data_IF_781222259616
#
_entry.id   IF_781222259616
#
_cell.length_a   1.000
_cell.length_b   1.000
_cell.length_c   1.000
_cell.angle_alpha   90.00
_cell.angle_beta   90.00
_cell.angle_gamma   90.00
#
_symmetry.space_group_name_H-M   'P 1'
#
loop_
_entity.id
_entity.type
_entity.pdbx_description
1 polymer ?
#
# COMPACT_ATOMS: atom_id res chain seq x y z
N UNK A 1 16.67 1.05 -22.83
CA UNK A 1 16.63 2.41 -21.52
C UNK A 1 17.33 2.21 -20.20
N UNK A 2 17.90 3.21 -19.75
CA UNK A 2 18.13 3.49 -18.64
C UNK A 2 16.79 3.53 -17.11
N UNK A 3 17.48 2.77 -16.42
CA UNK A 3 15.92 3.20 -15.24
C UNK A 3 15.96 4.54 -15.25
N UNK A 4 14.94 4.90 -14.49
CA UNK A 4 14.73 6.52 -13.67
C UNK A 4 15.18 6.44 -12.38
N UNK A 5 15.68 7.29 -12.08
CA UNK A 5 16.57 7.79 -11.02
C UNK A 5 15.30 8.25 -10.29
N UNK A 6 14.60 7.71 -9.19
CA UNK A 6 13.79 8.35 -7.89
C UNK A 6 14.31 8.06 -6.80
N UNK A 7 14.02 9.94 -6.39
CA UNK A 7 14.50 10.06 -5.12
C UNK A 7 13.86 10.33 -4.44
N UNK A 8 13.76 9.59 -3.73
CA UNK A 8 12.46 9.43 -2.22
C UNK A 8 13.17 9.78 -0.74
N UNK A 9 12.78 10.80 0.18
CA UNK A 9 12.95 10.66 1.67
C UNK A 9 12.46 10.22 2.67
N UNK A 10 12.50 9.49 3.56
CA UNK A 10 11.34 8.43 4.25
C UNK A 10 10.51 9.55 5.34
N UNK A 11 11.62 10.89 5.36
CA UNK A 11 10.42 11.54 6.36
C UNK A 11 9.54 12.84 5.53
N UNK A 12 9.07 12.65 4.02
CA UNK A 12 8.22 12.63 3.29
C UNK A 12 6.93 12.14 3.88
N UNK A 13 6.80 10.62 4.43
CA UNK A 13 5.34 9.93 5.05
C UNK A 13 4.93 10.78 6.23
N UNK A 14 6.00 11.06 7.22
CA UNK A 14 5.88 11.67 8.53
C UNK A 14 5.46 13.25 8.20
N UNK A 15 6.22 13.62 6.93
CA UNK A 15 5.63 15.46 6.84
C UNK A 15 4.25 15.23 6.28
N UNK A 16 3.73 14.63 5.74
CA UNK A 16 2.75 14.48 4.98
C UNK A 16 1.60 14.07 6.35
N UNK A 17 1.61 13.31 7.45
CA UNK A 17 0.80 13.08 8.43
C UNK A 17 0.45 13.98 8.80
N UNK A 18 1.95 15.03 9.47
CA UNK A 18 1.17 16.22 9.89
C UNK A 18 0.85 16.67 9.47
N UNK A 19 1.32 17.05 8.06
CA UNK A 19 0.25 18.56 7.07
C UNK A 19 -1.34 17.41 7.05
N UNK A 20 -1.91 16.23 6.96
CA UNK A 20 -2.93 15.50 6.86
C UNK A 20 -3.77 16.07 8.29
N UNK A 21 -3.27 15.60 9.28
CA UNK A 21 -3.59 15.86 10.59
C UNK A 21 -3.54 17.36 11.02
N UNK A 22 -3.09 18.41 10.11
CA UNK A 22 -3.39 19.76 10.15
C UNK A 22 -4.23 20.04 8.64
N UNK A 23 -4.90 19.09 7.88
CA UNK A 23 -6.31 19.25 6.85
C UNK A 23 -5.81 20.31 5.81
N UNK A 24 -4.08 20.53 5.73
CA UNK A 24 -3.65 21.04 4.58
C UNK A 24 -3.05 20.10 3.41
N UNK A 25 -3.36 18.56 3.49
CA UNK A 25 -3.21 17.78 2.41
C UNK A 25 -3.82 16.35 2.54
N UNK A 26 -3.96 15.37 1.88
CA UNK A 26 -4.91 14.42 1.79
C UNK A 26 -3.53 13.14 2.22
N UNK A 27 -3.75 12.13 2.83
CA UNK A 27 -2.70 10.66 2.96
C UNK A 27 -2.02 10.54 1.69
N UNK A 28 -0.35 10.65 1.64
CA UNK A 28 0.17 9.83 0.49
C UNK A 28 -0.30 8.49 0.66
N UNK A 29 -0.23 7.94 1.43
CA UNK A 29 -0.49 6.32 1.75
C UNK A 29 -1.66 6.53 2.89
N UNK A 30 -2.88 5.74 1.80
CA UNK A 30 -4.50 5.36 2.34
C UNK A 30 -4.30 4.09 3.06
N UNK A 31 -5.36 4.00 4.08
CA UNK A 31 -5.86 3.14 4.94
C UNK A 31 -5.92 1.88 4.37
N UNK A 32 -6.99 2.32 2.82
CA UNK A 32 -7.43 0.99 1.41
C UNK A 32 -5.99 0.55 1.00
N UNK A 33 -4.94 1.48 0.86
CA UNK A 33 -4.35 0.95 -0.04
C UNK A 33 -3.35 -0.34 1.24
N UNK A 34 -3.64 -0.11 2.18
CA UNK A 34 -3.22 -1.00 3.32
C UNK A 34 -3.58 -2.40 3.52
N UNK A 35 -5.17 -2.21 3.72
CA UNK A 35 -5.88 -3.15 3.43
C UNK A 35 -5.91 -4.06 2.31
N UNK A 36 -5.06 -3.08 1.25
CA UNK A 36 -4.71 -4.41 0.00
C UNK A 36 -3.76 -5.29 0.44
N UNK A 37 -2.97 -4.72 1.03
CA UNK A 37 -1.74 -5.86 1.37
C UNK A 37 -2.19 -7.20 2.67
N UNK A 38 -3.24 -6.40 3.41
CA UNK A 38 -3.21 -7.34 4.63
C UNK A 38 -4.30 -8.45 3.57
N UNK A 39 -5.07 -8.48 2.65
CA UNK A 39 -5.52 -9.01 1.92
C UNK A 39 -4.93 -10.04 1.12
N UNK A 40 -3.80 -9.71 0.77
CA UNK A 40 -2.36 -10.86 -0.27
C UNK A 40 -2.43 -11.49 1.14
N UNK A 41 -1.62 -10.60 2.04
CA UNK A 41 -1.15 -11.98 3.16
C UNK A 41 -2.08 -12.77 3.89
N UNK A 42 -3.40 -12.64 3.90
CA UNK A 42 -4.03 -13.45 4.20
C UNK A 42 -3.99 -14.96 3.35
N UNK A 43 -4.51 -14.31 2.41
CA UNK A 43 -4.37 -15.16 0.95
C UNK A 43 -3.21 -16.26 1.25
N UNK A 44 -2.05 -15.45 1.11
CA UNK A 44 -0.80 -16.45 1.42
C UNK A 44 -0.72 -17.54 2.47
N UNK A 45 -1.54 -16.65 3.91
CA UNK A 45 -1.48 -17.77 4.74
C UNK A 45 -2.38 -19.10 4.48
N UNK A 46 -3.57 -18.63 3.80
CA UNK A 46 -4.85 -19.68 3.70
C UNK A 46 -3.96 -20.67 2.50
N UNK A 47 -3.41 -20.22 1.64
CA UNK A 47 -2.65 -20.74 0.15
C UNK A 47 -1.81 -21.84 1.09
N UNK A 48 -0.61 -21.28 1.84
CA UNK A 48 -0.05 -22.65 2.80
C UNK A 48 -0.51 -22.99 3.05
N UNK A 49 -1.62 -23.00 3.95
CA UNK A 49 -2.09 -24.12 4.58
C UNK A 49 -2.71 -25.01 4.37
N UNK A 50 -3.86 -24.75 2.75
CA UNK A 50 -4.45 -25.69 2.20
C UNK A 50 -3.18 -26.35 0.85
N UNK A 51 -2.28 -25.70 0.64
CA UNK A 51 -1.21 -26.49 -0.44
C UNK A 51 -1.81 -26.32 -1.79
N UNK A 52 -2.57 -25.43 -2.00
CA UNK A 52 -3.51 -24.73 -2.71
C UNK A 52 -3.21 -23.73 -3.63
N UNK A 53 -3.63 -23.25 -4.51
CA UNK A 53 -3.57 -21.92 -5.57
C UNK A 53 -4.72 -21.41 -4.41
N UNK A 54 -4.98 -19.83 -4.91
CA UNK A 54 -6.51 -19.01 -4.57
C UNK A 54 -6.50 -17.88 -5.26
N UNK A 55 -7.44 -18.05 -5.78
CA UNK A 55 -8.31 -16.92 -6.33
C UNK A 55 -8.14 -15.82 -5.46
N UNK A 56 -7.88 -14.18 -5.38
CA UNK A 56 -8.25 -13.51 -4.66
C UNK A 56 -8.69 -12.57 -5.52
N UNK A 57 -9.60 -12.05 -5.24
CA UNK A 57 -10.36 -10.46 -5.10
C UNK A 57 -9.16 -9.00 -4.33
N UNK A 58 -8.32 -8.55 -5.07
CA UNK A 58 -7.72 -7.53 -4.51
C UNK A 58 -8.62 -6.43 -4.99
N UNK A 59 -8.95 -5.37 -4.20
CA UNK A 59 -9.13 -4.25 -4.59
C UNK A 59 -8.38 -3.55 -5.51
N UNK A 60 -8.77 -3.16 -6.38
CA UNK A 60 -7.88 -1.86 -7.70
C UNK A 60 -7.05 -0.96 -6.82
N UNK A 61 -5.76 -0.50 -7.08
CA UNK A 61 -5.02 0.14 -6.28
C UNK A 61 -5.26 1.72 -6.61
N UNK A 62 -6.02 2.61 -5.71
CA UNK A 62 -6.35 3.91 -5.77
C UNK A 62 -5.16 4.75 -5.79
N UNK A 63 -4.23 4.74 -7.24
CA UNK A 63 -3.01 5.52 -7.41
C UNK A 63 -3.90 7.17 -7.40
N UNK A 64 -3.20 8.05 -6.22
CA UNK A 64 -3.11 9.16 -6.23
C UNK A 64 -2.98 10.19 -7.30
#
# INVERSE_FOLDING_TARGET
LPLPEIRTEWADYYRNVLKTIDGQEELIVKPEQAMRVMKVMEACFASSLTGQTLDVNIPPLLLP
#
